data_IF_189824368094
#
_entry.id   IF_189824368094
#
_cell.length_a   1.000
_cell.length_b   1.000
_cell.length_c   1.000
_cell.angle_alpha   90.00
_cell.angle_beta   90.00
_cell.angle_gamma   90.00
#
_symmetry.space_group_name_H-M   'P 1'
#
loop_
_entity.id
_entity.type
_entity.pdbx_description
1 polymer ?
#
# COMPACT_ATOMS: atom_id res chain seq x y z
N UNK A 1 -6.61 3.91 -0.64
CA UNK A 1 -5.81 4.98 0.30
C UNK A 1 -6.51 4.35 1.34
N UNK A 2 -5.84 3.86 2.77
CA UNK A 2 -6.54 2.86 3.88
C UNK A 2 -5.50 4.26 4.41
N UNK A 3 -5.94 4.77 5.94
CA UNK A 3 -5.24 4.58 7.02
C UNK A 3 -4.52 3.75 7.80
N UNK A 4 -3.46 4.22 8.61
CA UNK A 4 -2.87 3.20 9.13
C UNK A 4 -2.33 3.21 11.03
N UNK A 5 -3.01 2.96 11.89
CA UNK A 5 -3.11 3.48 13.14
C UNK A 5 -2.31 2.23 13.79
N UNK A 6 -0.64 2.79 13.94
CA UNK A 6 0.07 1.55 15.01
C UNK A 6 0.10 2.47 16.60
N UNK A 7 -0.58 1.58 17.31
CA UNK A 7 -0.49 3.08 18.52
C UNK A 7 -1.09 3.99 18.70
N UNK A 8 0.26 5.42 18.91
CA UNK A 8 -0.35 6.40 18.56
C UNK A 8 0.53 6.85 17.35
N UNK A 9 0.98 6.70 16.26
CA UNK A 9 1.24 6.78 14.90
C UNK A 9 0.53 6.51 14.14
N UNK A 10 -0.17 7.22 13.32
CA UNK A 10 -1.00 7.62 12.05
C UNK A 10 -0.20 7.51 10.92
N UNK A 11 0.02 6.34 9.86
CA UNK A 11 0.63 6.54 8.84
C UNK A 11 -0.32 6.78 7.74
N UNK A 12 -0.13 7.76 7.09
CA UNK A 12 -0.77 8.41 5.61
C UNK A 12 -0.29 7.74 4.43
N UNK A 13 -1.17 7.37 3.35
CA UNK A 13 -0.57 7.51 2.11
C UNK A 13 -0.97 9.03 1.55
N UNK A 14 -0.12 9.70 1.06
CA UNK A 14 -0.44 10.62 0.30
C UNK A 14 -0.10 10.78 -1.37
N UNK A 15 -1.13 11.20 -1.70
CA UNK A 15 -0.46 12.20 -2.85
C UNK A 15 -1.07 13.88 -2.74
N UNK A 16 -0.14 14.37 -3.80
CA UNK A 16 -0.09 16.20 -3.66
C UNK A 16 0.06 16.45 -4.82
N UNK A 17 -0.68 17.75 -5.00
CA UNK A 17 -0.47 17.96 -6.51
C UNK A 17 0.10 19.68 -6.55
N UNK A 18 1.21 20.30 -7.19
CA UNK A 18 1.79 21.50 -7.10
C UNK A 18 0.55 22.58 -8.55
N UNK A 19 0.86 23.89 -8.31
CA UNK A 19 0.57 24.41 -9.14
C UNK A 19 0.33 24.41 -9.88
N UNK A 20 0.61 22.81 -10.92
CA UNK A 20 0.63 22.74 -12.81
C UNK A 20 -0.16 21.24 -12.75
N UNK A 21 -0.71 20.88 -11.55
CA UNK A 21 -1.35 19.64 -11.44
C UNK A 21 -0.38 18.32 -11.47
N UNK A 22 0.76 18.74 -11.47
CA UNK A 22 1.60 17.77 -11.28
C UNK A 22 1.51 16.95 -10.02
N UNK A 23 1.32 15.24 -10.60
CA UNK A 23 1.07 14.63 -8.99
C UNK A 23 2.69 14.23 -8.22
N UNK A 24 2.49 14.30 -7.33
CA UNK A 24 3.67 13.82 -6.45
C UNK A 24 2.83 12.62 -5.53
N UNK A 25 3.65 11.71 -5.35
CA UNK A 25 3.08 10.72 -4.09
C UNK A 25 4.42 10.67 -3.07
N UNK A 26 4.16 10.19 -1.76
CA UNK A 26 4.96 10.14 -0.50
C UNK A 26 4.06 9.57 0.49
N UNK A 27 4.50 9.11 1.66
CA UNK A 27 4.23 8.88 2.85
C UNK A 27 4.34 9.81 4.16
N UNK A 28 3.04 10.21 5.35
CA UNK A 28 3.16 10.82 6.44
C UNK A 28 3.17 9.77 7.51
N UNK A 29 3.49 10.38 8.66
CA UNK A 29 3.43 9.57 9.86
C UNK A 29 3.18 10.97 11.21
N UNK A 30 1.76 10.48 11.45
CA UNK A 30 1.65 11.65 11.88
C UNK A 30 1.41 10.91 13.80
N UNK A 31 2.05 11.74 14.64
CA UNK A 31 2.13 11.11 16.17
C UNK A 31 0.58 11.65 16.55
N UNK A 32 -0.19 11.35 16.82
CA UNK A 32 -1.67 11.62 17.57
C UNK A 32 -1.43 12.53 18.87
N UNK A 33 -0.67 11.63 19.42
CA UNK A 33 -0.53 12.30 21.33
C UNK A 33 0.15 14.05 21.22
N UNK A 34 1.11 13.84 20.07
CA UNK A 34 1.78 15.65 20.56
C UNK A 34 0.97 16.17 19.22
N UNK A 35 1.06 15.79 17.56
CA UNK A 35 0.89 16.24 16.20
C UNK A 35 2.15 16.68 15.67
N UNK A 36 3.17 15.76 16.32
CA UNK A 36 4.12 15.96 15.19
C UNK A 36 3.95 15.52 13.93
N UNK A 37 4.17 16.09 13.29
CA UNK A 37 4.09 15.23 11.32
C UNK A 37 5.34 15.19 10.83
N UNK A 38 5.70 14.31 9.97
CA UNK A 38 6.74 13.83 9.31
C UNK A 38 7.06 13.50 7.88
N UNK A 39 6.84 13.86 7.18
CA UNK A 39 6.71 13.92 5.73
C UNK A 39 7.63 12.99 4.51
N UNK A 40 7.79 12.20 3.64
CA UNK A 40 8.73 11.89 3.00
C UNK A 40 7.75 12.16 1.05
N UNK A 41 8.44 12.87 0.53
CA UNK A 41 8.19 13.12 -0.79
C UNK A 41 8.70 12.10 -2.14
N UNK A 42 8.41 10.71 -2.22
CA UNK A 42 9.46 10.20 -3.29
C UNK A 42 9.53 10.29 -4.84
N UNK A 43 8.56 11.68 -5.08
CA UNK A 43 8.95 11.87 -6.46
C UNK A 43 7.62 12.07 -7.08
N UNK A 44 7.63 12.70 -8.17
CA UNK A 44 6.44 12.74 -9.50
C UNK A 44 5.91 10.85 -9.69
N UNK A 45 4.76 10.86 -9.99
CA UNK A 45 4.38 9.75 -9.90
C UNK A 45 2.90 9.70 -10.30
N UNK A 46 2.42 8.60 -10.39
CA UNK A 46 0.47 8.45 -10.81
C UNK A 46 0.26 7.56 -9.07
N UNK A 47 -0.04 9.00 -8.35
CA UNK A 47 -1.22 8.50 -7.23
C UNK A 47 -2.18 7.66 -7.53
N UNK A 48 -2.08 6.68 -7.17
CA UNK A 48 -3.76 5.70 -7.54
C UNK A 48 -3.65 4.88 -5.98
N UNK A 49 -4.11 5.28 -5.13
CA UNK A 49 -4.33 4.20 -3.99
C UNK A 49 -3.61 3.27 -3.43
N UNK A 50 -1.94 3.27 -3.03
CA UNK A 50 -1.17 3.23 -2.43
C UNK A 50 -1.43 3.41 -1.53
N UNK A 51 -2.12 2.14 -0.59
CA UNK A 51 -2.66 2.14 0.61
C UNK A 51 -1.01 1.64 1.39
N UNK A 52 -1.28 2.10 2.91
CA UNK A 52 -0.29 1.87 3.84
C UNK A 52 -1.22 0.95 5.00
N UNK A 53 -0.25 0.10 5.04
CA UNK A 53 -0.83 -1.32 6.32
C UNK A 53 0.42 -1.77 6.86
N UNK A 54 0.21 -2.43 7.76
CA UNK A 54 1.41 -3.06 8.59
C UNK A 54 1.21 -4.56 8.29
N UNK A 55 2.31 -5.08 8.01
CA UNK A 55 2.73 -6.30 7.64
C UNK A 55 4.20 -7.13 8.60
N UNK A 56 4.06 -8.33 8.86
CA UNK A 56 4.69 -8.86 9.28
C UNK A 56 5.63 -7.79 10.60
N UNK A 57 4.67 -6.98 10.88
CA UNK A 57 5.28 -6.41 12.12
C UNK A 57 6.10 -4.85 11.22
N UNK A 58 6.15 -5.18 10.09
CA UNK A 58 6.37 -3.53 9.07
C UNK A 58 5.23 -2.77 8.58
N UNK A 59 5.38 -1.48 8.67
CA UNK A 59 4.52 -0.90 7.74
C UNK A 59 4.93 -0.94 6.57
N UNK A 60 4.46 -1.33 6.03
CA UNK A 60 4.32 -1.34 4.33
C UNK A 60 3.78 -0.66 3.47
N UNK A 61 3.91 0.37 2.21
CA UNK A 61 3.23 0.77 0.84
C UNK A 61 2.87 0.01 -0.20
N UNK A 62 1.61 -0.14 -0.49
CA UNK A 62 1.36 -0.93 -2.10
C UNK A 62 2.20 0.86 -2.89
N UNK A 63 3.12 0.17 -3.50
CA UNK A 63 3.74 0.45 -4.47
C UNK A 63 2.62 -0.20 -6.14
N UNK A 64 3.08 0.41 -7.53
CA UNK A 64 2.83 0.10 -8.69
C UNK A 64 3.49 -1.43 -8.75
N UNK A 65 4.73 -1.46 -8.12
CA UNK A 65 5.52 -2.72 -8.14
C UNK A 65 5.40 -4.12 -6.98
N UNK A 66 4.25 -3.72 -6.00
CA UNK A 66 4.31 -4.80 -4.74
C UNK A 66 4.00 -4.08 -3.64
N UNK A 67 4.12 -4.46 -2.57
CA UNK A 67 3.98 -3.80 -1.23
C UNK A 67 5.49 -3.77 -0.84
N UNK A 68 5.88 -2.46 -0.64
CA UNK A 68 7.15 -1.87 0.03
C UNK A 68 7.33 -1.97 1.52
N UNK A 69 8.05 -2.47 1.91
CA UNK A 69 8.29 -1.88 3.80
C UNK A 69 8.95 -0.50 3.54
N UNK A 70 8.39 0.40 4.79
CA UNK A 70 8.69 1.49 5.26
C UNK A 70 9.86 1.61 6.25
N UNK A 71 11.06 2.02 6.23
CA UNK A 71 11.87 2.15 7.29
C UNK A 71 11.44 3.45 8.21
N UNK A 72 11.87 3.39 9.42
CA UNK A 72 11.74 4.73 10.38
C UNK A 72 11.63 5.78 9.74
N UNK A 73 12.28 6.41 9.30
CA UNK A 73 12.41 7.95 8.27
C UNK A 73 10.98 7.78 7.16
N UNK A 74 10.21 6.89 6.54
CA UNK A 74 9.42 6.26 5.81
C UNK A 74 10.08 6.55 4.61
N UNK A 75 11.25 6.24 4.50
CA UNK A 75 11.93 5.34 2.68
C UNK A 75 11.14 4.11 2.23
N UNK A 76 11.19 3.92 1.20
CA UNK A 76 11.25 3.02 0.57
C UNK A 76 12.23 1.84 0.64
N UNK A 77 11.91 0.79 0.86
CA UNK A 77 13.14 -0.31 0.99
C UNK A 77 12.90 -1.17 -0.26
N UNK A 78 12.40 -0.60 -2.07
CA UNK A 78 12.33 -0.97 -2.85
C UNK A 78 12.84 -2.99 -3.18
N UNK A 79 14.07 -2.80 -2.41
CA UNK A 79 14.80 -4.35 -2.55
C UNK A 79 13.66 -5.64 -1.65
N UNK A 80 13.59 -4.76 -0.69
CA UNK A 80 12.24 -6.07 0.33
C UNK A 80 10.90 -5.93 0.22
N UNK A 81 10.81 -5.39 -1.32
CA UNK A 81 8.91 -5.85 -1.59
C UNK A 81 8.28 -7.05 -1.75
N UNK A 82 7.65 -6.87 -0.83
CA UNK A 82 6.58 -8.37 -1.76
C UNK A 82 5.79 -8.45 -2.21
N UNK A 83 5.80 -9.50 -2.99
CA UNK A 83 5.01 -8.98 -4.57
C UNK A 83 6.05 -8.58 -5.54
N UNK A 84 6.20 -8.83 -7.06
CA UNK A 84 7.04 -7.82 -7.83
C UNK A 84 6.30 -7.99 -9.10
N UNK A 85 5.07 -7.41 -9.14
CA UNK A 85 3.82 -7.24 -10.01
C UNK A 85 3.63 -5.87 -10.34
N UNK A 86 3.08 -5.63 -11.87
CA UNK A 86 2.78 -5.02 -12.19
C UNK A 86 1.68 -3.99 -11.93
N UNK A 87 1.59 -2.62 -11.93
CA UNK A 87 0.10 -2.10 -11.63
C UNK A 87 -0.69 -2.10 -10.19
N UNK A 88 0.13 -2.84 -9.52
CA UNK A 88 -0.75 -2.76 -7.77
C UNK A 88 -1.44 -1.24 -8.13
N UNK A 89 -2.84 -1.54 -7.31
CA UNK A 89 -3.81 -0.41 -6.99
C UNK A 89 -4.23 -0.61 -5.39
N UNK A 90 -4.13 -1.56 -5.24
CA UNK A 90 -4.41 -2.20 -3.75
C UNK A 90 -4.14 -2.85 -2.88
N UNK A 91 -3.84 -2.45 -1.76
CA UNK A 91 -3.01 -3.33 -0.82
C UNK A 91 -3.39 -3.60 1.10
N UNK A 92 -4.39 -4.70 1.13
CA UNK A 92 -4.71 -5.23 2.44
C UNK A 92 -3.39 -6.25 3.18
N UNK A 93 -3.93 -6.07 4.57
CA UNK A 93 -3.51 -7.40 5.42
C UNK A 93 -4.68 -7.94 5.93
N UNK A 94 -5.59 -9.06 5.57
CA UNK A 94 -6.62 -9.61 6.36
C UNK A 94 -5.70 -11.13 7.11
N UNK A 95 -5.98 -11.58 8.05
CA UNK A 95 -5.81 -12.82 9.14
C UNK A 95 -4.48 -13.07 8.83
N UNK A 96 -3.18 -11.96 8.82
CA UNK A 96 -1.84 -12.49 8.44
C UNK A 96 -1.56 -12.44 7.23
N UNK A 97 -2.23 -12.56 6.23
CA UNK A 97 -1.83 -12.54 4.72
C UNK A 97 -1.77 -11.20 4.14
N UNK A 98 -1.11 -11.00 2.87
CA UNK A 98 -0.86 -9.68 2.36
C UNK A 98 -1.89 -10.04 1.12
N UNK A 99 -2.66 -8.89 1.18
CA UNK A 99 -3.53 -9.21 -0.30
C UNK A 99 -2.86 -7.93 -1.12
N UNK A 100 -2.79 -8.46 -2.89
CA UNK A 100 -2.42 -7.09 -3.55
C UNK A 100 -3.65 -7.11 -4.71
N UNK A 101 -3.92 -5.72 -4.77
CA UNK A 101 -4.65 -6.07 -6.67
C UNK A 101 -4.36 -4.99 -7.08
N UNK A 102 -3.99 -5.70 -8.72
CA UNK A 102 -3.36 -5.24 -9.76
C UNK A 102 -4.44 -4.91 -10.85
N UNK A 103 -4.03 -3.26 -11.33
CA UNK A 103 -5.19 -3.15 -12.53
C UNK A 103 -4.28 -2.86 -14.05
N UNK A 104 -4.77 -3.25 -15.35
CA UNK A 104 -3.96 -2.39 -16.16
C UNK A 104 -5.63 -1.62 -16.68
N UNK A 105 -6.50 -1.34 -15.81
CA UNK A 105 -7.88 -0.40 -16.37
C UNK A 105 -8.71 -1.40 -17.14
N UNK A 106 -8.34 -2.58 -17.46
CA UNK A 106 -9.46 -3.71 -18.10
C UNK A 106 -9.86 -4.82 -17.77
N UNK A 107 -11.13 -5.53 -17.67
CA UNK A 107 -11.10 -6.72 -17.15
C UNK A 107 -10.34 -7.78 -18.17
N UNK A 108 -10.30 -9.06 -17.21
CA UNK A 108 -10.62 -9.12 -15.59
C UNK A 108 -9.15 -8.87 -15.60
N UNK A 109 -9.15 -7.65 -14.08
CA UNK A 109 -8.36 -7.88 -13.24
C UNK A 109 -7.65 -8.93 -12.05
N UNK A 110 -6.41 -8.79 -11.68
CA UNK A 110 -6.18 -9.67 -10.71
C UNK A 110 -6.02 -9.53 -8.96
N UNK A 111 -5.80 -10.26 -8.35
CA UNK A 111 -5.37 -10.57 -6.60
C UNK A 111 -4.93 -11.37 -6.29
N UNK A 112 -4.37 -11.28 -5.72
CA UNK A 112 -2.73 -11.81 -5.38
C UNK A 112 -2.78 -12.17 -4.08
N UNK A 113 -3.10 -13.04 -3.40
CA UNK A 113 -2.75 -13.66 -1.86
C UNK A 113 -1.22 -14.27 -1.42
N UNK A 114 -0.44 -13.43 -0.31
CA UNK A 114 0.53 -13.74 0.11
C UNK A 114 0.92 -14.30 1.28
N UNK A 115 1.78 -15.22 2.16
CA UNK A 115 1.96 -15.63 3.28
C UNK A 115 2.51 -15.07 3.97
N UNK A 116 3.18 -15.26 5.34
CA UNK A 116 3.89 -14.28 5.92
C UNK A 116 5.43 -15.00 5.87
N UNK A 117 5.54 -15.98 4.91
CA UNK A 117 6.71 -16.00 4.27
C UNK A 117 7.30 -15.42 2.71
N UNK A 118 6.35 -14.68 2.77
CA UNK A 118 6.24 -13.49 1.60
C UNK A 118 6.14 -14.58 0.07
N UNK A 119 5.64 -15.92 0.58
CA UNK A 119 5.25 -16.90 -0.39
C UNK A 119 3.85 -16.75 -1.04
N UNK A 120 3.65 -16.55 -2.84
CA UNK A 120 2.01 -16.59 -3.66
C UNK A 120 1.13 -18.08 -2.97
N UNK A 121 0.26 -17.77 -2.40
CA UNK A 121 -0.58 -18.85 -2.06
C UNK A 121 -1.40 -18.90 -3.32
N UNK A 122 -2.35 -17.59 -3.78
CA UNK A 122 -3.41 -18.14 -4.61
C UNK A 122 -3.32 -16.57 -5.28
N UNK A 123 -4.09 -16.91 -6.88
CA UNK A 123 -4.20 -15.47 -7.25
C UNK A 123 -5.87 -15.90 -7.60
N UNK A 124 -6.52 -14.76 -8.11
CA UNK A 124 -8.11 -14.88 -7.88
C UNK A 124 -8.26 -13.58 -9.57
N UNK A 125 -8.61 -14.41 -10.53
CA UNK A 125 -9.36 -13.27 -11.58
C UNK A 125 -10.52 -12.59 -11.15
N UNK A 126 -10.74 -11.25 -11.04
CA UNK A 126 -11.75 -10.49 -10.40
C UNK A 126 -12.40 -9.36 -11.39
N UNK A 127 -13.06 -8.63 -11.36
CA UNK A 127 -13.58 -7.70 -11.84
C UNK A 127 -12.61 -6.36 -11.99
N UNK A 128 -12.72 -5.28 -12.43
CA UNK A 128 -11.81 -3.73 -12.64
C UNK A 128 -11.43 -3.14 -11.54
N UNK A 129 -10.64 -2.78 -11.49
CA UNK A 129 -10.00 -1.70 -10.15
C UNK A 129 -10.53 -2.75 -8.38
N UNK A 130 -9.51 -3.88 -8.14
CA UNK A 130 -9.94 -4.61 -6.98
C UNK A 130 -9.70 -3.37 -5.79
N UNK A 131 -10.76 -2.90 -5.39
CA UNK A 131 -9.86 -1.99 -4.33
C UNK A 131 -9.89 -1.69 -2.89
N UNK A 132 -10.54 -2.74 -1.93
CA UNK A 132 -10.72 -2.98 -1.00
C UNK A 132 -11.17 -4.83 -0.88
N UNK A 133 -10.94 -5.20 0.47
CA UNK A 133 -11.20 -6.84 1.01
C UNK A 133 -11.65 -6.88 2.16
N UNK A 134 -12.28 -7.90 2.10
CA UNK A 134 -12.90 -8.00 3.46
C UNK A 134 -12.95 -9.32 3.71
N UNK A 135 -13.35 -10.17 5.15
CA UNK A 135 -13.41 -11.50 5.09
C UNK A 135 -15.24 -11.53 5.81
N UNK A 136 -16.06 -12.41 5.59
CA UNK A 136 -17.26 -12.28 6.32
C UNK A 136 -17.08 -13.69 6.91
N UNK A 137 -17.49 -13.45 7.95
CA UNK A 137 -17.81 -14.45 9.32
C UNK A 137 -19.49 -14.87 8.69
N UNK A 138 -19.61 -15.96 8.38
CA UNK A 138 -21.14 -16.52 8.70
C UNK A 138 -21.05 -16.95 10.22
#
# INVERSE_FOLDING_TARGET
EQLYLDENLLFVSRTSYDENLSASYGSGKVDINTGDIEIVTYGLGTACRADIFKFKDVVHRATSEGAVPLDADLNLNMAAKVGDLSGVYSGKVLNGELILGTTDYSAPDTVFLFNSSNELLQTFEVNILPGDFAVYNN
#
